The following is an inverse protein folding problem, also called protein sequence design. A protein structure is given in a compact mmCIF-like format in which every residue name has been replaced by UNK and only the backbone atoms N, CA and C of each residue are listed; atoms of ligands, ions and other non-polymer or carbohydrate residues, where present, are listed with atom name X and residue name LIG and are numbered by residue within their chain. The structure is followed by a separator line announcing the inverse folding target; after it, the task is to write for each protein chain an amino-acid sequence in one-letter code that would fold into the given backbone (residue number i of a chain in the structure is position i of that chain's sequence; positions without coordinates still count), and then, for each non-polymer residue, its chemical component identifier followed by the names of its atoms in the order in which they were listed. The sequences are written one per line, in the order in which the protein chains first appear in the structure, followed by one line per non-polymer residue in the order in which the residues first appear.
data_IF_674663463663
#
_entry.id   IF_674663463663
#
_cell.length_a   1.000
_cell.length_b   1.000
_cell.length_c   1.000
_cell.angle_alpha   90.00
_cell.angle_beta   90.00
_cell.angle_gamma   90.00
#
_symmetry.space_group_name_H-M   'P 1'
#
loop_
_entity.id
_entity.type
_entity.pdbx_description
1 polymer ?
#
# COMPACT_ATOMS: atom_id res chain seq x y z
N UNK A 1 5.58 -4.80 -17.01
CA UNK A 1 7.39 -3.65 -16.70
C UNK A 1 6.88 -4.14 -14.89
N UNK A 2 8.12 -4.25 -14.42
CA UNK A 2 8.53 -4.56 -12.86
C UNK A 2 9.20 -2.84 -12.45
N UNK A 3 8.51 -2.64 -11.09
CA UNK A 3 9.28 -1.26 -10.27
C UNK A 3 9.10 -1.98 -9.50
N UNK A 4 10.57 -2.01 -8.83
CA UNK A 4 11.20 -2.36 -7.58
C UNK A 4 11.49 -1.43 -6.50
N UNK A 5 11.64 -0.80 -5.20
CA UNK A 5 11.85 0.06 -4.55
C UNK A 5 12.56 1.44 -4.96
N UNK A 6 11.46 1.67 -5.67
CA UNK A 6 10.97 3.01 -6.55
C UNK A 6 10.17 3.76 -6.14
N UNK A 7 10.35 5.17 -6.51
CA UNK A 7 9.17 6.33 -6.14
C UNK A 7 9.38 6.97 -8.00
N UNK A 8 7.63 6.63 -8.15
CA UNK A 8 7.45 6.98 -9.77
C UNK A 8 5.80 7.74 -9.37
N UNK A 9 6.26 9.04 -10.53
CA UNK A 9 4.65 9.48 -10.67
C UNK A 9 3.95 8.68 -10.66
N UNK A 10 2.90 9.40 -11.53
CA UNK A 10 2.17 9.06 -11.98
C UNK A 10 2.13 7.22 -13.44
N UNK A 11 1.79 6.56 -13.19
CA UNK A 11 1.97 5.39 -14.48
C UNK A 11 0.53 5.37 -14.93
N UNK A 12 0.83 5.91 -16.57
CA UNK A 12 -0.26 5.34 -17.81
C UNK A 12 0.06 3.99 -18.30
N UNK A 13 -0.51 3.45 -18.32
CA UNK A 13 -0.36 1.96 -18.68
C UNK A 13 -2.02 1.37 -19.49
N UNK A 14 -1.68 0.75 -20.63
CA UNK A 14 -2.70 0.37 -21.13
C UNK A 14 -3.13 -0.98 -20.57
N UNK A 15 -4.22 -1.80 -20.67
CA UNK A 15 -4.48 -2.89 -20.47
C UNK A 15 -3.94 -4.19 -21.73
N UNK A 16 -3.73 -5.35 -20.98
CA UNK A 16 -2.96 -6.03 -22.12
C UNK A 16 -1.94 -6.46 -20.99
N UNK A 17 -1.17 -5.33 -20.31
CA UNK A 17 0.28 -5.48 -19.91
C UNK A 17 -0.35 -6.10 -18.50
N UNK A 18 1.22 -6.40 -18.32
CA UNK A 18 1.52 -7.16 -16.46
C UNK A 18 2.29 -5.89 -15.94
N UNK A 19 1.88 -5.30 -15.10
CA UNK A 19 2.80 -4.26 -14.38
C UNK A 19 2.75 -4.94 -12.81
N UNK A 20 4.11 -4.95 -12.29
CA UNK A 20 4.72 -5.37 -10.72
C UNK A 20 4.97 -4.37 -10.00
N UNK A 21 4.71 -4.20 -8.82
CA UNK A 21 5.13 -2.99 -8.34
C UNK A 21 5.67 -4.18 -6.63
N UNK A 22 6.49 -3.49 -6.19
CA UNK A 22 7.68 -4.23 -4.75
C UNK A 22 7.72 -3.08 -4.53
N UNK A 23 7.42 -2.82 -3.25
CA UNK A 23 8.54 -2.19 -2.12
C UNK A 23 8.30 -0.21 -2.89
N UNK A 24 7.19 -0.45 -3.53
CA UNK A 24 7.33 0.86 -4.03
C UNK A 24 6.21 1.81 -4.18
N UNK A 25 6.61 3.09 -4.38
CA UNK A 25 5.31 4.63 -4.35
C UNK A 25 5.43 5.14 -5.84
N UNK A 26 3.88 5.23 -5.71
CA UNK A 26 3.70 5.75 -7.02
C UNK A 26 2.68 7.11 -6.55
N UNK A 27 2.98 8.06 -6.65
CA UNK A 27 2.49 9.52 -6.15
C UNK A 27 2.31 10.30 -7.74
N UNK A 28 0.54 10.33 -6.69
CA UNK A 28 0.28 11.78 -8.45
C UNK A 28 -0.06 13.25 -7.84
N UNK A 29 0.59 13.57 -6.51
CA UNK A 29 0.61 14.48 -5.88
C UNK A 29 -1.06 14.39 -5.01
N UNK A 30 -1.59 13.27 -5.11
CA UNK A 30 -2.39 12.85 -4.15
C UNK A 30 -2.55 12.42 -2.62
N UNK A 31 -2.24 13.48 -1.66
CA UNK A 31 -2.26 13.02 -0.48
C UNK A 31 -4.16 12.66 0.07
N UNK A 32 -3.67 11.79 1.59
CA UNK A 32 -4.92 11.52 2.18
C UNK A 32 -5.91 12.38 2.24
N UNK A 33 -5.74 14.11 2.40
CA UNK A 33 -7.09 14.67 2.63
C UNK A 33 -7.23 15.76 1.32
N UNK A 34 -7.01 15.09 -0.51
CA UNK A 34 -6.71 15.58 -1.34
C UNK A 34 -8.41 15.32 -2.00
N UNK A 35 -9.92 15.94 -1.82
CA UNK A 35 -10.64 16.27 -2.52
C UNK A 35 -10.79 15.94 -3.59
N UNK A 36 -10.29 15.99 -4.90
CA UNK A 36 -10.57 15.54 -6.40
C UNK A 36 -8.56 15.12 -6.34
N UNK A 37 -8.52 13.54 -6.11
CA UNK A 37 -7.27 13.19 -6.37
C UNK A 37 -7.19 12.56 -7.83
N UNK A 38 -6.06 12.82 -8.40
CA UNK A 38 -5.46 12.54 -9.52
C UNK A 38 -5.54 11.17 -9.65
N UNK A 39 -5.35 10.35 -11.02
CA UNK A 39 -4.95 9.30 -11.18
C UNK A 39 -3.71 9.26 -11.04
N UNK A 40 -3.59 8.09 -9.85
CA UNK A 40 -1.52 7.47 -9.87
C UNK A 40 -1.56 6.61 -11.01
N UNK A 41 -2.80 5.51 -11.24
CA UNK A 41 -2.41 4.45 -11.61
C UNK A 41 -3.28 3.79 -12.68
N UNK A 42 -3.50 4.14 -14.42
CA UNK A 42 -4.69 4.59 -15.08
C UNK A 42 -4.17 3.90 -16.62
N UNK A 43 -5.00 4.00 -17.34
CA UNK A 43 -5.04 3.52 -19.22
C UNK A 43 -4.06 4.50 -19.72
N UNK A 44 -3.24 4.43 -20.44
CA UNK A 44 -2.18 5.17 -20.74
C UNK A 44 -2.73 6.14 -22.53
N UNK A 45 -3.92 5.49 -22.90
CA UNK A 45 -5.30 5.94 -24.10
C UNK A 45 -6.81 5.57 -23.97
N UNK A 46 -7.24 6.48 -24.47
CA UNK A 46 -8.56 6.96 -24.36
C UNK A 46 -9.21 7.45 -23.30
N UNK A 47 -10.10 7.65 -22.38
CA UNK A 47 -10.53 8.60 -21.44
C UNK A 47 -10.20 7.43 -20.30
N UNK A 48 -9.56 8.63 -19.65
CA UNK A 48 -9.26 8.27 -18.09
C UNK A 48 -9.92 7.70 -17.42
N UNK A 49 -11.10 8.11 -17.33
CA UNK A 49 -12.30 7.94 -16.25
C UNK A 49 -12.79 6.67 -16.85
N UNK A 50 -13.38 6.26 -18.08
CA UNK A 50 -13.69 5.00 -18.85
C UNK A 50 -12.54 4.00 -18.74
N UNK A 51 -11.58 4.12 -19.62
CA UNK A 51 -10.56 3.14 -19.98
C UNK A 51 -10.15 2.45 -18.75
N UNK A 52 -9.47 1.12 -18.76
CA UNK A 52 -8.93 0.38 -17.73
C UNK A 52 -7.47 -0.05 -17.73
N UNK A 53 -6.39 0.27 -16.91
CA UNK A 53 -5.13 0.47 -16.97
C UNK A 53 -4.77 -1.35 -17.01
N UNK A 54 -3.73 -1.54 -16.51
CA UNK A 54 -2.51 -2.86 -16.58
C UNK A 54 -3.29 -3.77 -15.50
N UNK A 55 -3.21 -5.23 -15.79
CA UNK A 55 -3.04 -6.02 -15.10
C UNK A 55 -1.90 -6.02 -14.09
N UNK A 56 -2.62 -5.29 -12.21
CA UNK A 56 -1.52 -4.98 -10.94
C UNK A 56 -1.46 -5.63 -10.28
N UNK A 57 0.40 -6.55 -10.26
CA UNK A 57 0.50 -7.19 -9.34
C UNK A 57 1.46 -6.27 -7.99
N UNK A 58 0.77 -6.25 -6.81
CA UNK A 58 1.39 -6.04 -5.95
C UNK A 58 2.08 -6.79 -4.71
N UNK A 59 3.58 -6.17 -4.28
CA UNK A 59 4.04 -6.50 -2.98
C UNK A 59 4.63 -4.98 -2.23
N UNK A 60 3.84 -4.49 -1.60
CA UNK A 60 4.63 -3.41 -0.69
C UNK A 60 4.10 -2.32 -1.59
N UNK A 61 3.08 -1.52 -1.79
CA UNK A 61 3.02 -0.64 -2.47
C UNK A 61 2.08 0.88 -1.63
N UNK A 62 2.61 1.90 -1.82
CA UNK A 62 1.92 3.21 -1.37
C UNK A 62 1.41 4.00 -2.75
N UNK A 63 -0.01 3.76 -2.72
CA UNK A 63 -0.46 4.94 -4.25
C UNK A 63 -1.48 6.25 -3.87
N UNK A 64 -0.56 7.48 -4.36
CA UNK A 64 -1.06 8.91 -3.31
C UNK A 64 -1.94 9.14 -4.58
N UNK A 65 -3.12 8.53 -4.78
CA UNK A 65 -3.87 8.97 -6.09
C UNK A 65 -5.14 7.92 -6.19
N UNK A 66 -6.10 8.43 -7.37
CA UNK A 66 -6.84 6.72 -7.66
C UNK A 66 -6.14 6.24 -8.28
N UNK A 67 -6.59 4.63 -8.42
CA UNK A 67 -6.08 3.90 -9.25
C UNK A 67 -7.38 2.68 -9.60
N UNK A 68 -7.03 2.82 -10.99
CA UNK A 68 -7.89 2.16 -12.02
C UNK A 68 -7.46 1.22 -13.06
N UNK A 69 -7.29 -0.05 -12.46
CA UNK A 69 -6.75 -1.14 -13.29
C UNK A 69 -7.74 -2.27 -13.65
N UNK A 70 -7.01 -3.25 -14.82
CA UNK A 70 -7.84 -4.00 -15.64
C UNK A 70 -8.44 -5.46 -14.43
N UNK A 71 -6.89 -5.61 -13.38
CA UNK A 71 -6.85 -6.57 -12.39
C UNK A 71 -5.88 -6.28 -11.33
N UNK A 72 -6.40 -6.79 -9.93
CA UNK A 72 -5.65 -6.42 -9.05
C UNK A 72 -4.86 -7.77 -8.43
N UNK A 73 -3.78 -8.23 -8.34
CA UNK A 73 -3.65 -8.98 -6.91
C UNK A 73 -2.17 -8.61 -6.00
N UNK A 74 -2.19 -9.40 -4.77
CA UNK A 74 -0.84 -9.56 -4.68
C UNK A 74 -1.05 -8.86 -2.65
N UNK A 75 -0.24 -8.18 -2.05
CA UNK A 75 -0.36 -7.76 -0.96
C UNK A 75 0.75 -6.79 -0.49
N UNK A 76 0.06 -6.32 0.50
CA UNK A 76 0.65 -4.99 1.44
C UNK A 76 0.72 -3.64 0.96
N UNK A 77 -0.71 -3.36 -0.07
CA UNK A 77 -1.17 -2.05 -0.47
C UNK A 77 -1.79 -1.13 0.09
N UNK A 78 -1.71 0.03 0.30
CA UNK A 78 -1.75 1.00 0.79
C UNK A 78 -2.46 2.10 -0.22
N UNK A 79 -3.51 1.98 -0.77
CA UNK A 79 -4.57 2.72 -1.84
C UNK A 79 -5.13 3.93 -1.31
N UNK A 80 -4.55 5.12 -0.96
CA UNK A 80 -4.54 6.53 0.10
C UNK A 80 -6.21 6.75 -0.67
N UNK A 81 -6.33 6.45 -2.22
CA UNK A 81 -7.69 6.88 -2.59
C UNK A 81 -8.35 5.62 -3.28
N UNK A 82 -9.39 6.05 -4.53
CA UNK A 82 -10.01 5.15 -4.80
C UNK A 82 -9.72 4.10 -5.62
N UNK A 83 -9.59 2.81 -5.45
CA UNK A 83 -8.87 1.39 -6.02
C UNK A 83 -10.56 0.99 -6.93
N UNK A 84 -10.12 0.86 -8.06
CA UNK A 84 -11.37 0.61 -9.07
C UNK A 84 -10.56 -0.17 -9.40
N UNK A 85 -10.93 -1.32 -9.79
CA UNK A 85 -10.56 -3.38 -10.29
C UNK A 85 -11.76 -3.31 -11.25
N UNK A 86 -11.27 -3.48 -12.57
CA UNK A 86 -12.34 -3.91 -13.74
C UNK A 86 -12.86 -5.25 -13.56
N UNK A 87 -11.68 -6.19 -13.61
CA UNK A 87 -12.27 -7.71 -13.59
C UNK A 87 -12.08 -8.34 -11.95
N UNK A 88 -13.02 -7.65 -11.22
CA UNK A 88 -13.38 -7.99 -9.73
C UNK A 88 -14.77 -9.26 -9.51
N UNK A 89 -14.44 -10.05 -10.15
CA UNK A 89 -15.27 -11.16 -10.09
C UNK A 89 -14.14 -12.10 -10.11
N UNK A 90 -13.28 -12.32 -10.85
CA UNK A 90 -12.24 -13.66 -11.47
C UNK A 90 -11.61 -14.06 -10.11
N UNK A 91 -12.01 -15.04 -9.31
CA UNK A 91 -11.50 -15.92 -8.04
C UNK A 91 -10.24 -16.71 -8.55
N UNK A 92 -9.84 -16.84 -8.50
CA UNK A 92 -8.19 -17.83 -8.06
C UNK A 92 -8.43 -18.47 -6.56
N UNK A 93 -8.24 -19.59 -6.76
CA UNK A 93 -7.76 -20.84 -5.56
C UNK A 93 -6.72 -20.90 -5.60
N UNK A 94 -5.95 -21.40 -4.15
CA UNK A 94 -5.01 -20.55 -3.49
C UNK A 94 -3.38 -21.23 -4.28
N UNK A 95 -3.30 -21.93 -5.33
CA UNK A 95 -1.69 -22.02 -6.03
C UNK A 95 -1.60 -21.19 -6.65
N UNK A 96 -0.61 -20.07 -6.25
CA UNK A 96 -0.01 -19.68 -7.51
C UNK A 96 1.15 -19.83 -8.08
N UNK A 97 0.65 -20.20 -9.56
CA UNK A 97 1.86 -20.74 -10.34
C UNK A 97 1.28 -19.43 -11.52
N UNK A 98 2.87 -19.15 -12.64
CA UNK A 98 3.11 -18.16 -13.25
C UNK A 98 1.91 -18.50 -14.85
N UNK A 99 1.21 -17.89 -14.84
CA UNK A 99 0.45 -17.85 -16.13
C UNK A 99 -1.30 -17.86 -15.89
N UNK A 100 -1.42 -17.76 -14.51
CA UNK A 100 -2.56 -17.74 -13.58
C UNK A 100 -3.49 -16.32 -13.41
N UNK A 101 -3.97 -16.15 -13.52
CA UNK A 101 -5.77 -14.88 -14.11
C UNK A 101 -6.11 -14.48 -13.11
N UNK A 102 -6.13 -13.72 -11.55
CA UNK A 102 -7.66 -13.45 -10.93
C UNK A 102 -7.06 -12.45 -9.61
N UNK A 103 -7.96 -12.24 -9.24
CA UNK A 103 -7.96 -11.13 -8.49
C UNK A 103 -8.20 -11.31 -6.74
N UNK A 104 -6.65 -10.80 -6.42
CA UNK A 104 -7.12 -10.85 -5.17
C UNK A 104 -6.01 -10.35 -4.41
N UNK A 105 -6.58 -9.44 -3.44
CA UNK A 105 -5.52 -8.35 -2.42
C UNK A 105 -5.70 -8.91 -0.93
N UNK A 106 -4.07 -9.19 -0.30
CA UNK A 106 -4.55 -9.32 0.81
C UNK A 106 -3.36 -8.63 1.61
N UNK A 107 -3.72 -8.29 3.06
CA UNK A 107 -3.14 -7.34 3.50
C UNK A 107 -2.91 -5.82 3.47
N UNK A 108 -3.73 -5.56 2.76
CA UNK A 108 -3.90 -3.94 2.16
C UNK A 108 -4.50 -3.00 2.84
N UNK A 109 -4.74 -1.82 3.01
CA UNK A 109 -5.63 -0.55 3.41
C UNK A 109 -6.32 0.14 2.12
N UNK A 110 -7.54 -0.01 2.15
CA UNK A 110 -8.09 0.77 0.99
C UNK A 110 -9.04 2.44 1.49
N UNK A 111 -9.10 3.36 1.12
CA UNK A 111 -9.65 4.14 1.30
C UNK A 111 -11.38 4.14 2.15
N UNK A 112 -11.77 3.09 1.70
CA UNK A 112 -13.50 2.55 1.76
C UNK A 112 -14.22 4.22 0.69
N UNK A 113 -13.61 4.43 -0.04
CA UNK A 113 -14.24 5.31 -0.85
C UNK A 113 -14.80 5.21 -2.12
N UNK A 114 -15.54 4.30 -2.06
CA UNK A 114 -16.61 3.92 -3.27
C UNK A 114 -15.48 3.04 -4.04
N UNK A 115 -14.45 2.25 -3.60
CA UNK A 115 -13.61 1.39 -4.09
C UNK A 115 -14.47 0.02 -4.74
N UNK A 116 -13.73 -0.55 -5.84
CA UNK A 116 -14.85 -1.28 -6.67
C UNK A 116 -13.41 -2.16 -6.32
N UNK A 117 -13.30 -3.20 -5.30
CA UNK A 117 -12.09 -3.96 -5.33
C UNK A 117 -12.55 -5.44 -5.73
N UNK A 118 -11.78 -6.56 -5.67
CA UNK A 118 -11.77 -7.80 -6.05
C UNK A 118 -12.15 -8.79 -4.59
N UNK A 119 -11.67 -9.46 -4.56
CA UNK A 119 -11.93 -10.73 -3.10
C UNK A 119 -10.87 -9.90 -2.41
N UNK A 120 -10.92 -9.92 -1.02
CA UNK A 120 -9.82 -9.67 -0.43
C UNK A 120 -9.83 -10.44 0.88
N UNK A 121 -8.57 -10.57 1.77
CA UNK A 121 -8.32 -10.98 2.90
C UNK A 121 -7.83 -10.80 3.84
N UNK A 122 -8.23 -10.34 5.17
CA UNK A 122 -7.05 -9.56 6.35
C UNK A 122 -6.59 -7.91 5.47
N UNK A 123 -7.68 -7.28 4.74
CA UNK A 123 -7.58 -5.67 4.21
C UNK A 123 -8.46 -5.46 5.23
N UNK A 124 -8.20 -3.72 5.62
CA UNK A 124 -8.72 -3.02 6.41
C UNK A 124 -8.75 -1.45 5.51
N UNK A 125 -9.77 -0.89 6.13
CA UNK A 125 -10.67 0.10 5.62
C UNK A 125 -10.34 1.75 6.39
N UNK A 126 -10.16 2.83 5.51
CA UNK A 126 -10.66 4.06 5.95
C UNK A 126 -11.12 4.21 7.23
N UNK A 127 -12.50 4.11 7.24
CA UNK A 127 -13.65 4.04 8.00
C UNK A 127 -13.39 3.49 9.52
N UNK A 128 -12.05 2.44 9.13
CA UNK A 128 -11.75 1.65 10.85
C UNK A 128 -10.52 1.93 10.75
N UNK A 129 -9.73 1.94 10.28
CA UNK A 129 -8.28 2.18 9.91
C UNK A 129 -7.82 3.24 10.01
N UNK A 130 -7.64 4.13 10.82
CA UNK A 130 -7.42 5.64 10.40
C UNK A 130 -5.61 5.28 9.69
N UNK A 131 -5.25 6.06 8.53
CA UNK A 131 -3.78 6.13 8.13
C UNK A 131 -3.13 7.00 8.20
N UNK A 132 -1.82 7.01 8.63
CA UNK A 132 -1.28 8.33 8.73
C UNK A 132 0.41 8.44 8.46
N UNK A 133 0.90 9.49 7.34
CA UNK A 133 2.04 9.52 6.99
C UNK A 133 2.61 10.11 7.79
N UNK A 134 4.07 10.30 7.70
CA UNK A 134 5.38 11.55 8.52
C UNK A 134 5.30 12.53 7.58
N UNK A 135 5.13 12.30 6.01
CA UNK A 135 4.97 13.14 5.14
C UNK A 135 4.31 12.32 3.88
N UNK A 136 3.69 13.41 3.03
CA UNK A 136 2.46 13.18 2.13
C UNK A 136 3.23 13.51 0.84
N UNK A 137 4.39 14.48 0.62
CA UNK A 137 4.48 15.36 -0.51
C UNK A 137 6.69 14.80 -0.89
N UNK A 138 6.49 14.36 -1.62
CA UNK A 138 7.99 14.58 -2.12
C UNK A 138 8.70 14.57 -1.64
N UNK A 139 10.21 14.70 -1.40
CA UNK A 139 11.18 15.53 -0.93
C UNK A 139 10.75 16.12 0.52
N UNK A 140 9.74 15.45 1.37
CA UNK A 140 9.72 15.85 2.67
C UNK A 140 10.65 14.59 3.47
N UNK A 141 11.31 14.93 4.55
CA UNK A 141 11.86 13.80 5.38
C UNK A 141 10.47 13.14 6.14
N UNK A 142 10.32 11.75 6.01
CA UNK A 142 9.48 10.80 5.95
C UNK A 142 8.42 10.62 4.95
N UNK A 143 9.12 11.20 3.77
CA UNK A 143 7.80 10.96 2.77
C UNK A 143 7.35 9.24 2.48
N UNK A 144 5.57 9.29 3.12
CA UNK A 144 5.14 8.40 2.69
C UNK A 144 5.57 6.49 3.45
N UNK A 145 6.28 7.04 4.79
CA UNK A 145 6.46 6.50 5.71
C UNK A 145 5.40 6.57 6.66
N UNK A 146 4.99 5.46 7.56
CA UNK A 146 3.85 5.50 8.71
C UNK A 146 4.17 6.71 9.66
N UNK A 147 3.28 6.65 10.53
CA UNK A 147 3.89 7.56 11.55
C UNK A 147 3.54 6.69 12.80
N UNK A 148 4.22 6.63 13.81
CA UNK A 148 3.57 5.86 15.07
C UNK A 148 2.00 5.68 15.74
N UNK A 149 1.91 6.94 15.61
CA UNK A 149 0.10 7.28 15.43
C UNK A 149 -0.75 7.13 14.62
N UNK A 150 -0.36 6.38 13.42
CA UNK A 150 -1.07 5.25 12.84
C UNK A 150 -1.73 4.13 13.44
N UNK A 151 -2.97 3.71 12.77
CA UNK A 151 -3.76 2.46 13.19
C UNK A 151 -3.06 1.34 13.80
N UNK A 152 -2.58 0.56 14.77
CA UNK A 152 -2.02 -0.67 14.87
C UNK A 152 -2.08 -1.68 13.31
N UNK A 153 -3.43 -1.75 13.23
CA UNK A 153 -3.43 -2.90 12.18
C UNK A 153 -2.65 -2.69 10.79
N UNK A 154 -2.54 -1.22 10.70
CA UNK A 154 -1.90 -0.48 9.33
C UNK A 154 -0.22 -0.69 9.23
N UNK A 155 0.35 -0.94 10.64
CA UNK A 155 1.71 -1.07 10.95
C UNK A 155 1.73 -2.53 11.35
N UNK A 156 1.07 -3.34 12.06
CA UNK A 156 1.58 -5.01 12.51
C UNK A 156 0.98 -5.59 12.15
N UNK A 157 -0.35 -5.78 10.77
CA UNK A 157 -1.19 -6.83 10.44
C UNK A 157 -0.84 -6.80 9.06
N UNK A 158 -0.31 -6.08 8.48
CA UNK A 158 0.36 -6.18 6.89
C UNK A 158 1.27 -7.56 7.00
N UNK A 159 1.40 -7.48 5.26
CA UNK A 159 2.39 -8.83 5.23
C UNK A 159 3.68 -9.02 6.59
N UNK A 160 3.79 -10.87 6.10
CA UNK A 160 4.65 -10.63 7.46
C UNK A 160 4.34 -10.37 8.73
N UNK A 161 3.12 -10.36 9.43
CA UNK A 161 3.04 -9.47 10.52
C UNK A 161 3.71 -8.15 10.88
N UNK A 162 4.08 -7.34 9.29
CA UNK A 162 4.79 -6.09 9.97
C UNK A 162 3.53 -4.71 9.18
N UNK A 163 4.29 -3.49 8.82
CA UNK A 163 3.74 -2.88 8.48
C UNK A 163 3.35 -2.85 6.35
N UNK A 164 1.95 -2.30 6.64
CA UNK A 164 1.57 -1.83 4.74
C UNK A 164 2.39 -1.23 4.49
N UNK A 165 1.96 -1.18 2.80
CA UNK A 165 3.25 0.31 2.08
C UNK A 165 4.49 -0.10 1.92
N UNK A 166 4.41 0.90 0.68
CA UNK A 166 6.08 0.73 -0.10
C UNK A 166 7.20 0.53 1.01
N UNK A 167 7.44 0.63 2.55
CA UNK A 167 8.41 0.37 3.33
C UNK A 167 7.98 -1.18 4.21
N UNK A 168 7.25 -1.82 3.97
CA UNK A 168 7.08 -2.77 4.70
C UNK A 168 8.24 -3.86 4.77
N UNK A 169 9.15 -3.58 3.34
CA UNK A 169 10.15 -4.72 4.02
C UNK A 169 11.08 -4.01 4.68
N UNK A 170 11.47 -3.22 5.51
CA UNK A 170 12.19 -2.85 6.14
C UNK A 170 11.66 -3.11 7.67
N UNK A 171 10.80 -4.03 7.83
CA UNK A 171 10.30 -4.75 9.20
C UNK A 171 10.07 -3.76 10.37
N UNK A 172 9.55 -2.69 10.47
CA UNK A 172 9.50 -1.42 11.16
C UNK A 172 8.94 -2.04 12.45
N UNK A 173 7.95 -3.04 12.38
CA UNK A 173 7.10 -3.48 13.84
C UNK A 173 8.37 -4.08 14.37
N UNK A 174 9.02 -5.24 13.16
CA UNK A 174 9.78 -6.46 14.47
C UNK A 174 11.16 -5.87 15.04
N UNK A 175 11.38 -4.91 14.28
CA UNK A 175 12.63 -3.63 14.80
C UNK A 175 11.85 -2.93 15.99
N UNK A 176 10.91 -2.61 16.22
CA UNK A 176 10.25 -1.82 17.61
C UNK A 176 9.55 -2.70 18.63
N UNK A 177 9.19 -4.22 18.12
CA UNK A 177 9.33 -5.46 19.08
C UNK A 177 10.47 -5.64 19.48
N UNK A 178 11.39 -5.95 18.82
CA UNK A 178 12.60 -6.03 19.38
C UNK A 178 13.52 -5.36 20.26
N UNK A 179 13.30 -4.04 19.83
CA UNK A 179 13.96 -3.09 20.91
C UNK A 179 13.51 -3.08 22.41
N UNK A 180 11.90 -3.18 22.21
CA UNK A 180 11.13 -3.29 23.36
C UNK A 180 11.84 -4.06 24.30
N UNK A 181 11.34 -5.00 23.86
CA UNK A 181 11.78 -6.62 24.51
C UNK A 181 13.46 -6.38 24.97
N UNK A 182 14.24 -5.58 24.53
CA UNK A 182 15.55 -5.56 25.02
C UNK A 182 16.42 -4.38 25.85
N UNK A 183 15.12 -3.63 26.06
CA UNK A 183 14.95 -2.52 27.11
C UNK A 183 14.19 -3.13 27.50
N UNK A 184 13.13 -4.14 27.92
CA UNK A 184 12.78 -4.53 29.36
C UNK A 184 14.04 -5.63 29.29
N UNK A 185 14.29 -6.65 29.23
CA UNK A 185 15.94 -7.09 29.46
C UNK A 185 16.71 -6.50 30.37
N UNK A 186 17.45 -5.41 29.76
CA UNK A 186 18.91 -4.47 30.08
C UNK A 186 18.59 -3.53 31.12
N UNK A 187 17.11 -2.93 31.24
CA UNK A 187 17.16 -1.45 31.42
C UNK A 187 17.68 -1.73 33.36
N UNK A 188 18.35 -0.95 33.71
CA UNK A 188 18.47 -0.64 35.21
C UNK A 188 17.13 -0.56 36.16
N UNK A 189 17.36 -0.80 37.54
CA UNK A 189 15.63 -0.61 38.26
C UNK A 189 15.97 1.10 38.45
N UNK A 190 14.14 1.68 38.01
CA UNK A 190 14.12 2.81 38.38
C UNK A 190 14.68 3.75 37.36
N UNK A 191 15.12 3.48 36.01
CA UNK A 191 15.34 4.07 34.61
C UNK A 191 13.86 3.44 33.80
N UNK A 192 13.50 4.78 32.90
CA UNK A 192 12.15 4.32 32.10
C UNK A 192 12.57 4.65 30.40
N UNK A 193 13.32 3.85 29.73
CA UNK A 193 13.37 4.46 28.35
C UNK A 193 12.55 4.97 27.57
N UNK A 194 13.00 6.66 26.43
CA UNK A 194 12.03 6.74 25.83
C UNK A 194 12.56 6.55 24.74
N UNK A 195 11.62 5.92 23.67
CA UNK A 195 12.23 5.44 22.10
C UNK A 195 11.83 6.53 21.11
N UNK A 196 12.60 7.56 20.43
CA UNK A 196 12.59 8.53 19.35
C UNK A 196 12.57 7.97 18.06
N UNK A 197 12.09 7.87 17.21
CA UNK A 197 12.60 7.93 15.91
C UNK A 197 13.24 8.93 15.33
N UNK A 198 14.03 8.46 14.53
CA UNK A 198 14.66 10.08 13.93
C UNK A 198 14.17 9.18 12.02
N UNK A 199 13.23 10.09 11.54
CA UNK A 199 12.61 10.42 10.27
C UNK A 199 13.30 11.15 9.47
#
# INVERSE_FOLDING_TARGET
MTLERSIAGPLAIDSGYLLTLSDSIVDAGSGSTATLPALALGAATGNAELAWGPNLVVRGLTAFGRVRVQTARGEGGLFVHRLEVHDNQDSHTVDVSIGQRGSCLKFCWFSGDHDRLPQHFGCVFGREARLRFSAESFGRPGYAQLRLDCDRRIREDGPASDEMGAFGYLRNTHKWKNIGIRLQEFMPVGVRPVLIPIT
#
